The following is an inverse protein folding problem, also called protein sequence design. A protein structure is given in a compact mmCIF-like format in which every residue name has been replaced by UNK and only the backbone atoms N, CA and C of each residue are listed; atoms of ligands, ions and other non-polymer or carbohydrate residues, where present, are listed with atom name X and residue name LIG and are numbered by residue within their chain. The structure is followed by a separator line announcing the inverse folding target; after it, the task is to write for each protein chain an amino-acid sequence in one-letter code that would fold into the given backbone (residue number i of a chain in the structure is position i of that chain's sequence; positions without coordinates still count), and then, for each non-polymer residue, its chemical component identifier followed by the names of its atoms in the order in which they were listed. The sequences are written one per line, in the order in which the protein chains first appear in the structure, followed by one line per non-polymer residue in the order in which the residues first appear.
data_IF_034924221535
#
_entry.id   IF_034924221535
#
_cell.length_a   1.000
_cell.length_b   1.000
_cell.length_c   1.000
_cell.angle_alpha   90.00
_cell.angle_beta   90.00
_cell.angle_gamma   90.00
#
_symmetry.space_group_name_H-M   'P 1'
#
loop_
_entity.id
_entity.type
_entity.pdbx_description
1 polymer ?
#
# COMPACT_ATOMS: atom_id res chain seq x y z
N UNK A 1 -12.40 9.40 -18.95
CA UNK A 1 -13.49 9.78 -18.33
C UNK A 1 -13.02 11.53 -17.79
N UNK A 2 -13.94 12.40 -17.97
CA UNK A 2 -14.24 13.69 -17.83
C UNK A 2 -14.40 13.71 -16.35
N UNK A 3 -13.44 13.57 -15.24
CA UNK A 3 -14.06 14.02 -13.80
C UNK A 3 -14.09 15.47 -13.90
N UNK A 4 -15.51 15.41 -12.72
CA UNK A 4 -15.96 17.17 -12.50
C UNK A 4 -14.43 17.35 -11.75
N UNK A 5 -14.87 18.75 -10.84
CA UNK A 5 -13.92 19.38 -10.19
C UNK A 5 -14.16 18.91 -8.62
N UNK A 6 -15.30 18.26 -8.19
CA UNK A 6 -15.38 17.76 -7.09
C UNK A 6 -14.58 16.42 -6.92
N UNK A 7 -14.20 15.94 -7.72
CA UNK A 7 -13.59 13.91 -7.70
C UNK A 7 -12.15 15.09 -8.11
N UNK A 8 -11.81 15.85 -9.05
CA UNK A 8 -10.37 15.86 -8.67
C UNK A 8 -9.86 16.66 -7.06
N UNK A 9 -10.80 17.00 -6.16
CA UNK A 9 -10.85 17.70 -5.23
C UNK A 9 -10.49 16.43 -4.19
N UNK A 10 -11.27 15.60 -4.67
CA UNK A 10 -11.27 13.91 -3.73
C UNK A 10 -10.06 13.49 -3.86
N UNK A 11 -9.99 13.66 -5.34
CA UNK A 11 -8.06 12.58 -5.40
C UNK A 11 -7.41 13.04 -4.48
N UNK A 12 -7.02 14.90 -4.95
CA UNK A 12 -6.03 15.72 -4.56
C UNK A 12 -5.84 15.69 -2.99
N UNK A 13 -7.11 15.40 -2.27
CA UNK A 13 -7.48 15.24 -0.66
C UNK A 13 -6.87 13.99 -0.01
N UNK A 14 -7.46 13.52 -0.76
CA UNK A 14 -7.14 11.93 -0.48
C UNK A 14 -5.38 11.52 -0.46
N UNK A 15 -4.78 12.23 -1.72
CA UNK A 15 -3.30 11.70 -1.74
C UNK A 15 -2.60 12.66 -0.71
N UNK A 16 -3.19 14.15 -0.47
CA UNK A 16 -2.40 14.77 0.33
C UNK A 16 -2.23 14.07 1.83
N UNK A 17 -3.86 13.64 2.27
CA UNK A 17 -3.87 13.17 3.59
C UNK A 17 -3.21 11.90 3.88
N UNK A 18 -3.03 10.89 2.49
CA UNK A 18 -2.06 9.97 2.89
C UNK A 18 -0.89 9.77 2.51
N UNK A 19 -0.42 11.41 1.71
CA UNK A 19 1.17 11.19 1.90
C UNK A 19 1.37 12.51 3.16
N UNK A 20 0.64 12.85 3.88
CA UNK A 20 0.74 13.78 5.22
C UNK A 20 1.27 12.24 6.08
N UNK A 21 0.22 11.58 6.03
CA UNK A 21 0.70 10.39 7.52
C UNK A 21 1.98 9.54 6.67
N UNK A 22 2.52 9.01 5.48
CA UNK A 22 3.18 8.74 5.37
C UNK A 22 4.49 9.32 4.98
N UNK A 23 4.46 10.72 5.48
CA UNK A 23 5.60 11.62 6.28
C UNK A 23 5.95 11.61 7.12
N UNK A 24 4.70 11.37 8.41
CA UNK A 24 4.95 11.10 10.01
C UNK A 24 5.48 10.25 10.16
N UNK A 25 4.71 8.79 9.48
CA UNK A 25 4.76 7.41 10.24
C UNK A 25 6.28 6.60 9.25
N UNK A 26 5.93 7.30 8.04
CA UNK A 26 7.49 6.56 7.49
C UNK A 26 6.11 5.54 6.63
N UNK A 27 5.11 5.19 6.45
CA UNK A 27 4.22 4.19 5.51
C UNK A 27 3.40 4.95 5.97
N UNK A 28 2.55 4.18 4.69
CA UNK A 28 0.68 4.09 4.84
C UNK A 28 0.22 5.09 3.43
N UNK A 29 0.70 5.72 2.87
CA UNK A 29 0.13 6.28 1.46
C UNK A 29 -0.75 5.59 0.74
N UNK A 30 -0.17 3.63 0.26
CA UNK A 30 -1.07 3.32 -0.79
C UNK A 30 -1.99 2.69 0.10
N UNK A 31 -2.09 2.29 1.41
CA UNK A 31 -3.30 1.98 2.17
C UNK A 31 -4.51 3.08 2.13
N UNK A 32 -3.81 4.41 2.77
CA UNK A 32 -4.38 4.86 2.94
C UNK A 32 -5.69 5.74 1.79
N UNK A 33 -4.72 6.26 0.39
CA UNK A 33 -5.13 6.84 -1.22
C UNK A 33 -5.78 5.42 -1.62
N UNK A 34 -5.76 4.16 -1.45
CA UNK A 34 -6.72 2.87 -1.73
C UNK A 34 -7.79 2.98 -1.07
N UNK A 35 -7.64 3.23 0.11
CA UNK A 35 -9.08 2.96 0.79
C UNK A 35 -10.21 3.95 1.10
N UNK A 36 -9.27 5.47 1.41
CA UNK A 36 -10.14 6.78 1.05
C UNK A 36 -11.07 6.77 -0.65
N UNK A 37 -9.97 6.35 -1.49
CA UNK A 37 -10.38 6.26 -3.15
C UNK A 37 -11.23 5.33 -3.14
N UNK A 38 -11.65 4.25 -2.65
CA UNK A 38 -12.28 2.96 -2.66
C UNK A 38 -13.58 3.39 -1.54
N UNK A 39 -13.68 3.92 -0.93
CA UNK A 39 -14.68 4.20 -0.17
C UNK A 39 -15.19 5.66 -0.77
N UNK A 40 -15.05 6.62 -1.46
CA UNK A 40 -15.85 7.75 -2.14
C UNK A 40 -15.57 7.70 -3.58
N UNK A 41 -15.10 6.76 -4.25
CA UNK A 41 -15.37 6.64 -5.68
C UNK A 41 -15.89 4.92 -5.94
N UNK A 42 -14.20 4.11 -6.58
CA UNK A 42 -14.82 2.96 -6.71
C UNK A 42 -13.46 1.96 -6.53
N UNK A 43 -13.59 0.57 -6.31
CA UNK A 43 -11.99 0.05 -6.56
C UNK A 43 -11.26 -0.11 -7.55
N UNK A 44 -11.77 -0.09 -8.50
CA UNK A 44 -10.56 0.19 -9.95
C UNK A 44 -10.61 1.29 -9.99
N UNK A 45 -11.42 2.31 -10.13
CA UNK A 45 -10.09 3.74 -10.23
C UNK A 45 -9.22 3.89 -8.91
N UNK A 46 -9.59 3.70 -8.24
CA UNK A 46 -8.69 3.42 -6.67
C UNK A 46 -7.27 3.19 -6.72
N UNK A 47 -7.49 1.82 -7.49
CA UNK A 47 -6.39 0.99 -7.70
C UNK A 47 -5.62 1.92 -8.98
N UNK A 48 -5.85 2.25 -9.65
CA UNK A 48 -5.22 2.83 -11.02
C UNK A 48 -4.71 4.31 -10.74
N UNK A 49 -5.99 5.42 -9.94
CA UNK A 49 -4.87 6.55 -9.45
C UNK A 49 -4.20 6.21 -8.41
N UNK A 50 -3.66 5.20 -7.58
CA UNK A 50 -2.33 4.51 -6.48
C UNK A 50 -1.21 4.41 -7.42
N UNK A 51 -1.42 3.75 -8.88
CA UNK A 51 -0.22 3.25 -9.42
C UNK A 51 1.11 4.16 -9.38
N UNK A 52 1.08 5.40 -9.83
CA UNK A 52 1.97 6.51 -10.01
C UNK A 52 2.74 6.92 -8.83
N UNK A 53 1.56 7.55 -7.99
CA UNK A 53 2.05 8.11 -6.61
C UNK A 53 2.65 7.28 -5.82
N UNK A 54 1.89 5.88 -5.99
CA UNK A 54 2.54 4.71 -4.99
C UNK A 54 4.47 4.68 -5.19
N UNK A 55 4.11 3.96 -6.76
CA UNK A 55 5.06 3.69 -7.09
C UNK A 55 6.63 4.69 -7.14
N UNK A 56 6.19 5.97 -7.25
CA UNK A 56 7.47 6.81 -7.53
C UNK A 56 7.62 7.29 -5.25
N UNK A 57 6.73 7.22 -4.80
CA UNK A 57 7.14 7.11 -3.46
C UNK A 57 7.88 6.02 -2.99
N UNK A 58 7.63 5.03 -3.46
CA UNK A 58 8.04 3.42 -2.89
C UNK A 58 9.34 3.67 -3.55
N UNK A 59 9.57 3.67 -4.48
CA UNK A 59 10.98 3.52 -5.63
C UNK A 59 11.77 4.41 -4.31
N UNK A 60 11.66 5.49 -4.41
CA UNK A 60 12.20 6.56 -3.14
C UNK A 60 12.86 5.96 -2.35
N UNK A 61 11.49 5.37 -1.31
CA UNK A 61 12.15 4.79 -0.28
C UNK A 61 12.88 3.94 -0.22
N UNK A 62 12.39 2.95 -1.22
CA UNK A 62 13.23 1.63 -1.31
C UNK A 62 14.52 1.49 -1.83
N UNK A 63 15.15 2.35 -2.85
CA UNK A 63 16.61 2.52 -2.89
C UNK A 63 17.26 3.30 -2.00
N UNK A 64 17.01 4.76 -1.54
CA UNK A 64 17.76 5.88 -1.15
C UNK A 64 17.71 5.47 0.65
N UNK A 65 17.20 4.30 0.93
CA UNK A 65 17.72 3.63 2.33
C UNK A 65 19.18 3.49 3.07
N UNK A 66 20.47 2.88 1.81
CA UNK A 66 21.19 2.74 2.74
C UNK A 66 21.97 0.98 2.88
N UNK A 67 20.47 0.23 2.89
CA UNK A 67 20.68 -1.23 2.97
C UNK A 67 20.06 -2.05 1.97
N UNK A 68 20.41 -1.45 0.56
CA UNK A 68 19.26 -1.76 -0.62
C UNK A 68 20.23 -3.36 -0.73
N UNK A 69 21.69 -3.49 -0.65
CA UNK A 69 22.67 -5.24 -0.82
C UNK A 69 21.78 -6.00 0.19
N UNK A 70 21.76 -5.99 1.35
CA UNK A 70 21.37 -6.43 2.61
C UNK A 70 19.93 -7.12 2.02
N UNK A 71 19.27 -5.81 2.05
CA UNK A 71 17.70 -6.41 2.09
C UNK A 71 17.17 -7.17 0.75
N UNK A 72 18.25 -6.83 -0.62
CA UNK A 72 18.20 -7.84 -1.43
C UNK A 72 18.43 -9.42 -1.46
N UNK A 73 19.48 -9.28 -0.70
CA UNK A 73 19.83 -10.41 -0.56
C UNK A 73 19.07 -11.40 0.54
N UNK A 74 18.39 -10.70 1.46
CA UNK A 74 17.43 -11.34 2.66
C UNK A 74 16.36 -11.75 2.04
N UNK A 75 15.83 -10.71 1.12
CA UNK A 75 14.03 -10.50 0.63
C UNK A 75 13.90 -11.24 -0.40
N UNK A 76 14.67 -11.35 -1.13
CA UNK A 76 14.38 -11.88 -2.98
C UNK A 76 13.74 -12.97 -3.29
N UNK A 77 13.47 -13.92 -2.16
CA UNK A 77 12.22 -14.83 -2.54
C UNK A 77 11.03 -13.95 -1.91
N UNK A 78 10.96 -13.27 -1.47
CA UNK A 78 9.47 -12.58 -0.76
C UNK A 78 9.54 -11.86 -2.25
N UNK A 79 10.45 -11.15 -2.30
CA UNK A 79 10.44 -10.10 -4.08
C UNK A 79 10.21 -10.41 -5.40
N UNK A 80 10.64 -11.72 -5.95
CA UNK A 80 10.71 -12.67 -7.28
C UNK A 80 9.52 -12.76 -7.02
N UNK A 81 8.71 -13.46 -5.89
CA UNK A 81 7.52 -14.34 -6.02
C UNK A 81 6.30 -13.14 -5.93
N UNK A 82 6.24 -12.23 -5.37
CA UNK A 82 5.26 -10.90 -4.92
C UNK A 82 5.19 -10.82 -6.53
N UNK A 83 5.95 -10.66 -7.92
CA UNK A 83 5.38 -10.06 -8.77
C UNK A 83 4.44 -10.97 -9.65
N UNK A 84 4.71 -12.49 -10.17
CA UNK A 84 4.00 -13.28 -10.81
C UNK A 84 2.17 -13.08 -9.92
N UNK A 85 2.40 -13.43 -8.85
CA UNK A 85 0.97 -13.61 -8.25
C UNK A 85 0.13 -12.43 -8.37
N UNK A 86 0.54 -10.96 -8.70
CA UNK A 86 0.04 -10.00 -8.68
C UNK A 86 -1.03 -10.16 -10.27
N UNK A 87 0.10 -10.67 -11.02
CA UNK A 87 -0.85 -11.52 -12.55
C UNK A 87 -1.91 -12.06 -12.17
N UNK A 88 -1.46 -13.11 -11.32
CA UNK A 88 -2.38 -14.43 -10.87
C UNK A 88 -3.41 -13.77 -10.26
N UNK A 89 -3.28 -12.46 -8.98
CA UNK A 89 -4.32 -12.01 -8.63
C UNK A 89 -5.54 -10.98 -9.17
N UNK A 90 -4.58 -10.55 -10.30
CA UNK A 90 -5.83 -9.90 -11.13
C UNK A 90 -6.12 -10.39 -12.23
N UNK A 91 -5.55 -11.68 -12.92
CA UNK A 91 -7.18 -12.89 -13.56
C UNK A 91 -7.89 -13.24 -12.66
N UNK A 92 -7.59 -13.99 -11.52
CA UNK A 92 -9.05 -13.90 -10.33
C UNK A 92 -10.40 -12.80 -10.30
N UNK A 93 -9.32 -11.36 -9.90
CA UNK A 93 -10.28 -10.77 -10.07
C UNK A 93 -11.44 -10.73 -10.96
N UNK A 94 -11.51 -11.18 -12.36
CA UNK A 94 -12.64 -11.11 -13.19
C UNK A 94 -13.33 -12.04 -12.73
N UNK A 95 -13.14 -12.73 -11.70
CA UNK A 95 -13.89 -14.08 -11.66
C UNK A 95 -14.67 -13.65 -10.22
N UNK A 96 -14.70 -12.26 -9.40
CA UNK A 96 -15.52 -11.52 -8.39
C UNK A 96 -16.35 -10.21 -8.78
N UNK A 97 -17.17 -10.29 -8.47
CA UNK A 97 -18.36 -9.15 -8.33
C UNK A 97 -17.19 -8.32 -7.73
N UNK A 98 -17.08 -6.83 -8.32
CA UNK A 98 -16.27 -6.03 -7.27
C UNK A 98 -16.88 -5.89 -5.80
N UNK A 99 -18.24 -5.70 -5.38
CA UNK A 99 -18.41 -5.97 -4.11
C UNK A 99 -17.46 -6.89 -3.70
N UNK A 100 -17.36 -7.59 -3.99
CA UNK A 100 -17.01 -8.84 -3.00
C UNK A 100 -15.13 -8.45 -2.55
N UNK A 101 -14.52 -8.01 -3.39
CA UNK A 101 -13.03 -7.83 -3.44
C UNK A 101 -13.12 -5.94 -2.80
N UNK A 102 -13.94 -4.96 -2.76
CA UNK A 102 -14.33 -3.95 -1.85
C UNK A 102 -14.40 -4.77 -0.44
N UNK A 103 -15.43 -5.46 -0.28
CA UNK A 103 -15.59 -5.93 1.32
C UNK A 103 -14.16 -6.52 1.72
N UNK A 104 -13.48 -7.54 1.08
CA UNK A 104 -12.36 -8.38 1.02
C UNK A 104 -11.13 -6.88 1.52
N UNK A 105 -11.14 -5.90 0.37
CA UNK A 105 -9.78 -5.05 0.80
C UNK A 105 -10.72 -4.25 2.38
N UNK A 106 -11.79 -3.96 2.42
CA UNK A 106 -12.25 -3.34 3.97
C UNK A 106 -11.98 -4.00 5.27
N UNK A 107 -12.40 -5.22 5.12
CA UNK A 107 -11.59 -6.50 6.09
C UNK A 107 -10.09 -6.43 6.30
N UNK A 108 -9.35 -7.10 5.07
CA UNK A 108 -7.95 -6.41 4.94
C UNK A 108 -7.36 -5.47 5.90
N UNK A 109 -7.59 -3.93 5.55
CA UNK A 109 -7.80 -2.91 6.18
C UNK A 109 -8.43 -3.16 8.16
N UNK A 110 -9.19 -3.85 8.17
CA UNK A 110 -9.56 -3.82 9.61
C UNK A 110 -8.58 -4.82 10.23
N UNK A 111 -8.21 -5.33 9.67
CA UNK A 111 -7.31 -6.49 10.26
C UNK A 111 -5.67 -6.17 10.50
N UNK A 112 -5.52 -5.15 9.42
CA UNK A 112 -3.99 -4.52 9.43
C UNK A 112 -4.13 -3.74 10.50
N UNK A 113 -4.92 -2.32 10.95
CA UNK A 113 -5.69 -2.06 12.30
C UNK A 113 -5.34 -2.21 13.40
N UNK A 114 -6.41 -3.91 13.40
CA UNK A 114 -6.42 -4.42 14.63
C UNK A 114 -5.41 -5.00 15.16
N UNK A 115 -4.40 -6.04 14.11
CA UNK A 115 -3.00 -6.19 14.38
C UNK A 115 -1.54 -5.05 14.33
N UNK A 116 -1.88 -4.20 13.88
CA UNK A 116 -1.09 -3.37 14.16
C UNK A 116 -1.09 -2.33 15.51
N UNK A 117 -2.66 -1.90 16.36
CA UNK A 117 -2.76 -1.77 17.90
C UNK A 117 -1.63 -2.78 18.01
N UNK A 118 -1.76 -3.73 18.20
CA UNK A 118 -0.89 -5.02 19.51
C UNK A 118 0.26 -4.82 19.53
N UNK A 119 0.92 -4.26 18.62
CA UNK A 119 2.25 -4.39 18.72
C UNK A 119 3.12 -5.67 19.02
N UNK A 120 2.15 -6.51 18.17
CA UNK A 120 3.12 -7.85 18.63
C UNK A 120 4.45 -8.16 18.42
N UNK A 121 5.45 -8.25 19.43
CA UNK A 121 7.29 -8.88 19.28
C UNK A 121 7.02 -10.26 18.43
N UNK A 122 6.59 -10.64 17.81
CA UNK A 122 6.93 -11.92 16.90
C UNK A 122 8.23 -11.72 16.23
N UNK A 123 8.98 -12.36 16.19
CA UNK A 123 10.35 -12.65 15.99
C UNK A 123 10.05 -14.06 15.09
N UNK A 124 10.31 -13.95 13.81
CA UNK A 124 10.10 -15.70 13.44
C UNK A 124 11.66 -15.73 13.19
N UNK A 125 12.45 -17.07 13.53
CA UNK A 125 13.45 -17.81 13.66
C UNK A 125 13.70 -17.70 11.93
N UNK A 126 15.19 -17.77 12.09
CA UNK A 126 15.71 -17.68 10.32
C UNK A 126 15.63 -18.75 9.44
N UNK A 127 15.20 -20.09 9.93
CA UNK A 127 15.02 -21.54 9.28
C UNK A 127 13.93 -20.84 8.85
N UNK A 128 12.75 -20.32 9.06
CA UNK A 128 11.32 -20.20 9.00
C UNK A 128 11.24 -19.52 7.61
N UNK A 129 11.86 -18.32 8.02
CA UNK A 129 11.85 -16.69 7.18
C UNK A 129 12.59 -17.21 5.59
N UNK A 130 13.19 -18.67 5.39
CA UNK A 130 13.46 -18.89 4.18
C UNK A 130 11.66 -19.32 3.44
N UNK A 131 11.05 -20.39 4.34
CA UNK A 131 9.12 -20.43 3.84
C UNK A 131 8.17 -19.43 3.40
N UNK A 132 8.19 -19.11 4.67
CA UNK A 132 7.67 -17.78 5.23
C UNK A 132 7.70 -16.54 4.38
N UNK A 133 8.76 -16.14 3.75
CA UNK A 133 8.63 -14.75 3.06
C UNK A 133 8.04 -15.75 1.38
N UNK A 134 8.74 -16.72 0.88
CA UNK A 134 7.92 -16.84 -0.27
C UNK A 134 6.44 -16.74 -0.34
N UNK A 135 5.76 -17.73 0.59
CA UNK A 135 4.29 -17.88 0.90
C UNK A 135 3.77 -16.32 1.09
N UNK A 136 4.70 -15.61 1.74
CA UNK A 136 3.55 -14.23 1.99
C UNK A 136 4.03 -13.33 0.96
N UNK A 137 4.75 -13.93 -0.04
CA UNK A 137 4.75 -12.96 -1.26
C UNK A 137 3.85 -13.24 -2.34
N UNK A 138 3.30 -14.78 -2.44
CA UNK A 138 2.58 -15.50 -3.28
C UNK A 138 0.76 -14.54 -2.78
N UNK A 139 0.45 -14.93 -0.89
CA UNK A 139 -0.51 -14.10 -0.77
C UNK A 139 -0.45 -12.97 -1.00
N UNK A 140 0.69 -12.09 -0.44
CA UNK A 140 0.47 -10.43 -0.51
C UNK A 140 0.28 -9.81 -2.50
N UNK A 141 1.02 -10.91 -3.02
CA UNK A 141 0.63 -10.93 -4.82
C UNK A 141 -0.45 -11.16 -5.17
N UNK A 142 -0.95 -12.45 -4.65
CA UNK A 142 -2.57 -12.33 -4.79
C UNK A 142 -3.29 -11.15 -4.38
N UNK A 143 -3.53 -10.89 -3.56
CA UNK A 143 -3.98 -9.79 -2.87
C UNK A 143 -4.11 -8.46 -3.25
N UNK A 144 -3.01 -7.89 -3.71
CA UNK A 144 -2.16 -7.24 -4.44
C UNK A 144 -2.97 -6.93 -5.91
N UNK A 145 -3.19 -7.80 -6.36
CA UNK A 145 -3.56 -7.94 -7.85
C UNK A 145 -5.16 -7.56 -8.20
N UNK A 146 -5.89 -8.64 -6.73
CA UNK A 146 -7.68 -8.80 -5.98
C UNK A 146 -7.90 -7.73 -5.75
N UNK A 147 -7.43 -6.65 -5.18
CA UNK A 147 -7.23 -5.52 -4.31
C UNK A 147 -6.86 -4.44 -4.44
N UNK A 148 -5.66 -4.10 -5.11
CA UNK A 148 -4.52 -3.02 -4.72
C UNK A 148 -3.77 -3.27 -3.80
N UNK A 149 -4.16 -3.79 -2.63
CA UNK A 149 -3.73 -3.92 -1.47
C UNK A 149 -2.24 -4.44 -1.62
N UNK A 150 -1.39 -3.67 -0.87
CA UNK A 150 0.29 -3.53 -1.05
C UNK A 150 0.43 -4.21 0.09
N UNK A 151 -0.29 -4.27 1.72
CA UNK A 151 0.34 -4.40 2.69
C UNK A 151 0.24 -5.56 3.45
N UNK A 152 -0.82 -6.74 3.46
CA UNK A 152 -0.94 -7.84 4.04
C UNK A 152 -0.73 -8.54 2.68
N UNK A 153 -0.09 -9.69 3.62
CA UNK A 153 0.40 -9.86 4.82
C UNK A 153 2.13 -9.58 4.55
N UNK A 154 2.81 -9.21 3.83
CA UNK A 154 4.08 -8.68 3.26
C UNK A 154 4.65 -7.71 4.78
N UNK A 155 3.99 -6.98 5.08
CA UNK A 155 4.18 -6.01 6.08
C UNK A 155 4.58 -6.10 7.91
N UNK A 156 3.50 -7.49 7.69
CA UNK A 156 3.47 -8.20 9.24
C UNK A 156 4.83 -8.91 8.89
N UNK A 157 5.27 -9.69 7.81
CA UNK A 157 6.32 -10.60 7.88
C UNK A 157 7.34 -10.10 8.05
N UNK A 158 7.79 -8.69 7.36
CA UNK A 158 8.68 -7.71 7.19
C UNK A 158 8.85 -7.40 8.67
N UNK A 159 7.56 -6.97 9.39
CA UNK A 159 8.07 -6.32 10.84
C UNK A 159 8.30 -7.25 12.01
N UNK A 160 8.11 -9.12 11.57
CA UNK A 160 8.29 -9.88 12.49
C UNK A 160 9.37 -10.39 12.21
N UNK A 161 10.68 -10.16 11.00
CA UNK A 161 11.46 -10.74 10.84
C UNK A 161 13.40 -10.08 11.52
N UNK A 162 12.93 -9.29 12.13
CA UNK A 162 14.03 -8.43 13.24
C UNK A 162 14.64 -7.40 12.89
N UNK A 163 14.39 -6.80 11.70
CA UNK A 163 14.66 -5.84 11.36
C UNK A 163 14.78 -4.25 11.69
N UNK A 164 16.19 -3.75 11.82
CA UNK A 164 16.07 -2.20 12.54
C UNK A 164 14.69 -1.43 11.63
N UNK A 165 14.24 -0.11 12.02
CA UNK A 165 13.39 0.96 11.69
C UNK A 165 13.82 1.25 10.53
N UNK A 166 14.90 1.73 10.31
CA UNK A 166 14.88 2.18 8.64
C UNK A 166 15.36 1.13 7.70
N UNK A 167 15.87 -0.19 8.10
CA UNK A 167 15.35 -1.54 7.36
C UNK A 167 13.91 -2.09 6.75
N UNK A 168 12.96 -1.87 7.76
CA UNK A 168 11.45 -2.06 7.58
C UNK A 168 11.64 -0.92 6.52
N UNK A 169 11.59 -0.11 7.23
CA UNK A 169 11.25 1.16 5.96
C UNK A 169 11.64 1.18 4.79
N UNK A 170 13.03 1.11 4.83
CA UNK A 170 13.50 0.45 2.98
C UNK A 170 12.90 -0.53 2.61
N UNK A 171 12.33 -1.72 3.15
CA UNK A 171 11.98 -3.07 2.93
C UNK A 171 10.99 -2.92 2.47
N UNK A 172 10.01 -2.31 3.20
CA UNK A 172 8.53 -2.09 2.49
C UNK A 172 8.72 -0.92 1.26
N UNK A 173 9.44 -0.10 1.29
CA UNK A 173 9.86 0.39 -0.30
C UNK A 173 9.92 -0.29 -1.49
N UNK A 174 10.37 -1.36 -0.91
CA UNK A 174 11.30 -2.50 -2.33
C UNK A 174 9.47 -3.44 -2.59
N UNK A 175 9.18 -3.96 -1.51
CA UNK A 175 7.87 -4.70 -1.63
C UNK A 175 6.85 -4.17 -2.38
N UNK A 176 6.79 -2.92 -2.15
CA UNK A 176 5.25 -1.70 -2.64
C UNK A 176 6.04 -1.40 -4.01
N UNK A 177 7.28 -0.83 -4.12
CA UNK A 177 7.12 -0.90 -5.59
C UNK A 177 7.53 -1.67 -6.65
N UNK A 178 7.75 -3.07 -6.15
CA UNK A 178 7.83 -3.62 -6.87
C UNK A 178 6.42 -4.56 -7.18
N UNK A 179 5.43 -4.60 -6.16
CA UNK A 179 4.14 -4.91 -6.16
C UNK A 179 3.23 -3.84 -7.03
N UNK A 180 3.48 -2.39 -6.48
CA UNK A 180 2.84 -1.30 -7.48
C UNK A 180 3.43 -1.70 -8.86
N UNK A 181 4.32 -2.05 -9.44
CA UNK A 181 4.91 -2.25 -10.66
C UNK A 181 4.05 -3.06 -11.47
N UNK A 182 4.30 -4.09 -10.63
CA UNK A 182 3.60 -5.71 -11.23
C UNK A 182 1.91 -5.32 -11.49
N UNK A 183 1.12 -4.62 -10.60
CA UNK A 183 -0.18 -4.21 -10.58
C UNK A 183 -0.67 -3.15 -11.67
N UNK A 184 0.10 -1.94 -12.03
CA UNK A 184 0.27 -1.04 -12.87
C UNK A 184 0.33 -1.65 -14.41
N UNK A 185 1.31 -2.79 -14.11
CA UNK A 185 1.62 -3.68 -15.69
C UNK A 185 0.77 -4.65 -16.18
N UNK A 186 -0.24 -4.96 -15.42
CA UNK A 186 -1.15 -6.16 -15.11
C UNK A 186 -2.60 -5.04 -15.50
N UNK A 187 -2.55 -3.67 -14.65
CA UNK A 187 -3.52 -3.37 -15.16
C UNK A 187 -4.01 -2.16 -16.51
N UNK A 188 -2.47 -2.52 -16.99
CA UNK A 188 -2.58 -1.18 -18.63
C UNK A 188 -2.67 -2.57 -19.23
N UNK A 189 -2.46 -4.15 -19.00
CA UNK A 189 -2.68 -5.04 -20.07
C UNK A 189 -4.16 -5.63 -20.05
N UNK A 190 -4.57 -5.35 -18.79
CA UNK A 190 -6.33 -5.65 -18.60
C UNK A 190 -7.30 -4.61 -19.25
N UNK A 191 -6.73 -3.20 -19.79
CA UNK A 191 -7.58 -2.09 -19.92
C UNK A 191 -7.85 -1.70 -19.22
N UNK A 192 -7.67 -1.70 -17.82
CA UNK A 192 -8.87 -0.83 -16.76
C UNK A 192 -7.60 0.44 -16.29
N UNK A 193 -6.66 0.67 -17.01
CA UNK A 193 -6.16 2.22 -17.26
C UNK A 193 -6.12 2.90 -18.38
N UNK A 194 -6.61 3.42 -18.56
CA UNK A 194 -6.40 4.60 -20.21
C UNK A 194 -5.31 5.95 -19.37
N UNK A 195 -5.93 6.28 -20.96
CA UNK A 195 -4.69 7.26 -20.61
C UNK A 195 -5.10 8.66 -20.41
N UNK A 196 -6.19 8.92 -19.52
CA UNK A 196 -6.57 9.63 -18.54
C UNK A 196 -6.38 9.58 -17.18
N UNK A 197 -6.54 8.52 -16.74
CA UNK A 197 -6.27 7.96 -15.71
C UNK A 197 -5.01 7.74 -15.34
N UNK A 198 -4.25 7.71 -16.35
CA UNK A 198 -2.70 7.68 -16.03
C UNK A 198 -2.43 9.61 -15.65
N UNK A 199 -2.59 9.89 -16.64
CA UNK A 199 -2.57 11.73 -16.24
C UNK A 199 -3.09 12.12 -15.01
N UNK A 200 -4.42 11.45 -14.66
CA UNK A 200 -4.73 11.99 -12.74
C UNK A 200 -3.52 11.32 -12.56
N UNK A 201 -3.66 10.30 -12.45
CA UNK A 201 -2.44 9.01 -11.23
C UNK A 201 -1.21 9.83 -10.99
N UNK A 202 -0.57 10.17 -12.49
CA UNK A 202 0.45 11.03 -12.50
C UNK A 202 -0.17 12.40 -11.94
N UNK A 203 -0.87 13.44 -12.35
CA UNK A 203 -0.84 14.62 -11.45
C UNK A 203 -1.28 14.39 -9.95
N UNK A 204 -1.74 13.49 -9.35
CA UNK A 204 -2.02 13.06 -7.80
C UNK A 204 -0.66 12.79 -6.88
N UNK A 205 0.53 12.73 -7.89
CA UNK A 205 1.67 12.69 -7.15
C UNK A 205 2.16 13.85 -6.47
N UNK A 206 1.80 15.31 -7.11
CA UNK A 206 1.76 16.20 -6.73
C UNK A 206 1.42 16.47 -4.90
N UNK A 207 0.28 16.18 -4.74
CA UNK A 207 -0.56 16.83 -3.52
C UNK A 207 -0.22 15.52 -2.92
N UNK A 208 0.47 14.31 -2.77
CA UNK A 208 0.94 13.06 -2.06
C UNK A 208 2.57 13.36 -2.05
N UNK A 209 3.29 14.31 -2.33
CA UNK A 209 4.59 15.06 -2.26
C UNK A 209 4.64 16.00 -1.10
N UNK A 210 3.63 16.74 -1.33
CA UNK A 210 3.23 18.15 -0.62
C UNK A 210 2.75 17.43 0.56
N UNK A 211 1.95 16.72 0.72
CA UNK A 211 1.67 15.82 1.91
C UNK A 211 2.29 15.07 3.02
N UNK A 212 3.52 14.63 1.82
CA UNK A 212 4.80 13.84 2.90
C UNK A 212 5.73 15.27 3.12
N UNK A 213 5.90 16.20 2.59
CA UNK A 213 6.94 17.40 2.85
C UNK A 213 6.22 17.61 4.08
N UNK A 214 5.14 17.90 4.50
CA UNK A 214 3.95 18.90 5.62
C UNK A 214 4.33 17.34 7.02
N UNK A 215 3.96 16.65 6.35
CA UNK A 215 4.14 15.82 7.19
C UNK A 215 5.56 15.30 7.57
N UNK A 216 7.14 15.15 7.66
CA UNK A 216 7.83 15.18 7.66
C UNK A 216 8.46 16.30 8.81
N UNK A 217 7.83 17.58 8.54
CA UNK A 217 7.81 18.91 9.68
C UNK A 217 7.08 18.39 10.66
N UNK A 218 5.81 18.15 10.35
CA UNK A 218 5.19 17.69 11.40
C UNK A 218 5.76 16.96 12.59
N UNK A 219 6.08 16.07 11.97
CA UNK A 219 6.60 15.01 12.76
C UNK A 219 7.41 15.06 14.40
N UNK A 220 8.50 16.03 13.93
CA UNK A 220 8.88 16.67 15.43
C UNK A 220 7.88 16.98 16.38
N UNK A 221 6.50 17.84 15.80
CA UNK A 221 5.52 18.31 17.24
C UNK A 221 4.58 17.45 17.42
N UNK A 222 4.50 15.90 16.59
CA UNK A 222 3.56 15.20 17.40
C UNK A 222 3.65 14.20 17.97
N UNK A 223 3.12 13.91 18.83
CA UNK A 223 3.16 12.49 19.54
C UNK A 223 3.38 11.46 18.77
N UNK A 224 3.82 10.86 18.53
CA UNK A 224 3.89 9.22 18.03
C UNK A 224 3.05 8.26 18.69
N UNK A 225 2.79 8.24 19.56
CA UNK A 225 1.52 7.35 20.09
C UNK A 225 -0.15 7.48 19.55
N UNK A 226 0.39 9.03 20.10
CA UNK A 226 -1.23 9.84 19.78
C UNK A 226 -1.58 9.43 18.39
N UNK A 227 -0.75 10.22 17.49
CA UNK A 227 -0.92 9.80 16.04
C UNK A 227 -1.27 8.77 15.31
N UNK A 228 -0.46 7.50 16.36
CA UNK A 228 -0.62 6.13 15.55
C UNK A 228 -2.06 5.53 15.76
N UNK A 229 -2.37 5.97 17.02
CA UNK A 229 -3.70 5.67 17.75
C UNK A 229 -4.89 5.98 17.00
N UNK A 230 -4.79 7.56 16.71
CA UNK A 230 -6.03 8.07 15.76
C UNK A 230 -5.60 7.53 14.16
N UNK A 231 -4.63 7.50 13.77
CA UNK A 231 -4.51 6.95 12.43
C UNK A 231 -5.25 5.48 12.44
N UNK A 232 -5.05 4.41 13.15
CA UNK A 232 -5.37 3.12 12.89
C UNK A 232 -6.65 3.13 13.18
N UNK A 233 -6.89 3.83 14.46
CA UNK A 233 -8.81 4.22 14.68
C UNK A 233 -9.23 4.45 13.39
N UNK A 234 -9.47 5.72 12.76
CA UNK A 234 -9.77 6.14 11.39
C UNK A 234 -9.40 5.09 10.36
N UNK A 235 -8.62 4.56 10.19
CA UNK A 235 -8.07 3.12 9.06
C UNK A 235 -9.30 2.02 9.67
N UNK A 236 -9.61 1.90 11.08
CA UNK A 236 -10.33 0.52 10.97
C UNK A 236 -11.31 1.19 10.87
N UNK A 237 -12.27 2.32 11.45
CA UNK A 237 -13.34 3.14 10.87
C UNK A 237 -13.68 2.92 9.28
N UNK A 238 -12.80 3.89 8.73
CA UNK A 238 -12.53 3.02 7.16
C UNK A 238 -12.99 2.27 6.40
N UNK A 239 -12.14 1.08 7.02
CA UNK A 239 -11.76 -0.43 6.53
C UNK A 239 -13.78 -1.05 7.02
N UNK A 240 -14.32 -0.64 7.93
CA UNK A 240 -15.51 -1.21 8.48
C UNK A 240 -16.53 -0.55 7.47
N UNK A 241 -16.61 0.69 7.03
CA UNK A 241 -16.94 1.47 5.76
C UNK A 241 -17.28 0.88 5.01
N UNK A 242 -15.74 0.68 4.20
CA UNK A 242 -15.57 -0.08 3.25
C UNK A 242 -16.35 -1.68 2.81
N UNK A 243 -16.89 -2.49 3.94
CA UNK A 243 -16.48 -3.82 4.39
C UNK A 243 -18.20 -3.99 4.49
N UNK A 244 -18.86 -3.06 5.02
CA UNK A 244 -20.71 -2.74 5.60
C UNK A 244 -21.22 -1.84 4.26
N UNK A 245 -20.44 -1.04 3.34
CA UNK A 245 -21.52 -0.52 2.22
C UNK A 245 -21.10 -1.47 0.50
#
# INVERSE_FOLDING_TARGET
MEFGVVVHAVIGGSFLLAGFVKGVVGLGLPTISLALLTALLDLSTAMALLVVPAFCTNIWQGFFGGHLALLSRRLWPLLLVVIPFVWAGAALSDLFETAILTRILGGMVVIYAALSFRSLPYNIPLPLQAWLGPLCGVINGVLTGLTGSLFLPGVMYLQAIGLSRDQLVQAMGLLFALSTLALGISLQETGRIDVGLWQISGFALLPALFGMHCGKICRGYLSEDLFRRVFLSGLALLGLYIMLG
#
